data_IF_464219955758
#
_entry.id   IF_464219955758
#
_cell.length_a   1.000
_cell.length_b   1.000
_cell.length_c   1.000
_cell.angle_alpha   90.00
_cell.angle_beta   90.00
_cell.angle_gamma   90.00
#
_symmetry.space_group_name_H-M   'P 1'
#
loop_
_entity.id
_entity.type
_entity.pdbx_description
1 polymer ?
#
# COMPACT_ATOMS: atom_id res chain seq x y z
N UNK A 1 -8.65 2.92 -15.86
CA UNK A 1 -8.27 4.03 -16.63
C UNK A 1 -7.10 4.76 -16.47
N UNK A 2 -6.44 5.42 -15.31
CA UNK A 2 -4.83 5.98 -15.58
C UNK A 2 -3.59 4.83 -15.89
N UNK A 3 -3.54 3.70 -15.57
CA UNK A 3 -3.01 2.50 -16.42
C UNK A 3 -3.21 2.52 -17.40
N UNK A 4 -3.95 2.64 -17.94
CA UNK A 4 -4.42 2.78 -19.90
C UNK A 4 -4.07 4.34 -20.56
N UNK A 5 -4.16 5.43 -19.57
CA UNK A 5 -4.19 6.51 -20.48
C UNK A 5 -2.71 6.70 -20.00
N UNK A 6 -2.04 6.25 -19.18
CA UNK A 6 -0.88 6.45 -18.41
C UNK A 6 0.23 5.07 -18.58
N UNK A 7 0.27 4.46 -19.89
CA UNK A 7 0.78 3.36 -20.11
C UNK A 7 2.85 3.61 -19.52
N UNK A 8 3.05 5.23 -19.80
CA UNK A 8 5.07 5.48 -19.28
C UNK A 8 4.85 5.84 -17.99
N UNK A 9 3.78 5.51 -16.93
CA UNK A 9 4.20 5.59 -15.94
C UNK A 9 5.05 4.36 -15.56
N UNK A 10 6.70 5.01 -15.06
CA UNK A 10 7.66 3.97 -14.57
C UNK A 10 7.80 4.25 -13.10
N UNK A 11 7.13 5.35 -12.40
CA UNK A 11 7.44 5.17 -10.96
C UNK A 11 6.40 5.63 -10.26
N UNK A 12 6.31 4.62 -9.23
CA UNK A 12 5.44 5.03 -7.96
C UNK A 12 5.46 5.35 -6.37
N UNK A 13 5.38 6.34 -6.15
CA UNK A 13 5.87 6.85 -4.59
C UNK A 13 4.54 6.24 -4.15
N UNK A 14 4.53 5.14 -2.68
CA UNK A 14 3.43 4.80 -2.25
C UNK A 14 4.17 4.92 -0.93
N UNK A 15 3.17 6.23 -0.21
CA UNK A 15 3.45 7.09 1.03
C UNK A 15 2.59 6.45 2.33
N UNK A 16 2.37 5.13 2.44
CA UNK A 16 2.01 4.27 3.70
C UNK A 16 -0.01 4.83 3.83
N UNK A 17 0.01 4.35 4.73
CA UNK A 17 -1.39 4.63 5.62
C UNK A 17 -2.32 3.77 4.87
N UNK A 18 -2.22 2.40 4.61
CA UNK A 18 -2.78 1.18 4.15
C UNK A 18 -3.73 0.73 4.90
N UNK A 19 -3.24 0.66 6.32
CA UNK A 19 -4.64 0.46 7.19
C UNK A 19 -5.44 1.05 7.86
N UNK A 20 -6.93 -0.35 7.81
CA UNK A 20 -7.75 0.82 8.30
C UNK A 20 -8.20 1.96 9.58
N UNK A 21 -8.58 2.72 9.50
CA UNK A 21 -9.09 3.66 10.85
C UNK A 21 -9.78 3.31 11.97
N UNK A 22 -9.95 1.72 11.93
CA UNK A 22 -10.89 1.29 13.20
C UNK A 22 -9.72 0.36 13.85
N UNK A 23 -9.02 0.96 14.53
CA UNK A 23 -7.40 0.74 15.22
C UNK A 23 -8.16 0.00 16.72
N UNK A 24 -8.87 -0.12 16.89
CA UNK A 24 -9.48 -0.60 18.25
C UNK A 24 -9.70 -2.18 17.81
N UNK A 25 -9.47 -2.95 16.14
CA UNK A 25 -10.05 -4.15 16.06
C UNK A 25 -8.83 -4.13 15.17
N UNK A 26 -7.71 -4.18 14.93
CA UNK A 26 -6.41 -4.57 14.19
C UNK A 26 -5.72 -5.68 15.05
N UNK A 27 -4.80 -6.91 13.74
CA UNK A 27 -4.02 -7.50 14.23
C UNK A 27 -2.67 -7.12 13.39
N UNK A 28 -1.58 -7.62 14.08
CA UNK A 28 -0.29 -7.68 13.46
C UNK A 28 -0.60 -8.83 12.18
N UNK A 29 -0.78 -9.48 12.34
CA UNK A 29 -1.26 -10.44 10.39
C UNK A 29 -2.50 -9.88 9.99
N UNK A 30 -3.31 -9.23 10.43
CA UNK A 30 -3.76 -8.64 9.56
C UNK A 30 -3.61 -7.17 8.87
N UNK A 31 -3.21 -6.43 9.09
CA UNK A 31 -1.94 -5.21 9.20
C UNK A 31 -0.74 -5.92 7.65
N UNK A 32 -0.47 -6.70 8.30
CA UNK A 32 0.55 -7.26 7.07
C UNK A 32 -0.11 -7.58 6.15
N UNK A 33 -1.45 -8.52 5.77
CA UNK A 33 -2.20 -8.60 4.37
C UNK A 33 -3.43 -7.71 3.78
N UNK A 34 -3.43 -6.57 4.74
CA UNK A 34 -3.52 -5.34 4.20
C UNK A 34 -3.29 -5.01 3.33
N UNK A 35 -1.17 -4.75 3.91
CA UNK A 35 -0.27 -4.15 3.10
C UNK A 35 0.28 -5.03 2.16
N UNK A 36 0.27 -6.34 2.26
CA UNK A 36 0.50 -7.64 0.73
C UNK A 36 -0.40 -6.84 0.19
N UNK A 37 -1.85 -7.27 0.27
CA UNK A 37 -2.82 -7.24 -0.93
C UNK A 37 -2.57 -5.72 -1.72
N UNK A 38 -2.75 -4.56 -0.59
CA UNK A 38 -2.45 -2.83 -1.59
C UNK A 38 -1.10 -3.16 -2.57
N UNK A 39 -0.41 -3.62 -2.13
CA UNK A 39 0.82 -4.03 -2.68
C UNK A 39 0.88 -4.67 -4.17
N UNK A 40 0.46 -6.10 -3.91
CA UNK A 40 0.03 -6.84 -5.03
C UNK A 40 -0.96 -5.98 -6.34
N UNK A 41 -1.78 -5.66 -5.55
CA UNK A 41 -3.07 -4.55 -6.49
C UNK A 41 -1.96 -3.56 -7.07
N UNK A 42 -1.31 -2.92 -6.45
CA UNK A 42 -0.72 -1.83 -7.35
C UNK A 42 0.07 -2.52 -8.87
N UNK A 43 1.23 -3.66 -7.88
CA UNK A 43 1.53 -4.56 -9.08
C UNK A 43 1.05 -5.18 -10.04
N UNK A 44 -0.37 -5.45 -9.96
CA UNK A 44 -1.08 -5.98 -11.12
C UNK A 44 -1.26 -4.46 -12.14
N UNK A 45 -1.47 -3.43 -11.86
CA UNK A 45 -2.13 -2.91 -12.93
C UNK A 45 -0.72 -2.11 -13.33
N UNK A 46 0.56 -1.54 -12.67
CA UNK A 46 1.96 -1.30 -12.71
C UNK A 46 2.52 -2.36 -12.97
N UNK A 47 2.62 -3.30 -13.71
CA UNK A 47 3.78 -4.65 -13.72
C UNK A 47 5.17 -4.14 -14.06
N UNK A 48 5.48 -2.94 -14.86
CA UNK A 48 6.51 -2.34 -15.34
C UNK A 48 7.14 -1.28 -14.20
N UNK A 49 6.40 -0.66 -13.53
CA UNK A 49 6.50 0.30 -12.72
C UNK A 49 7.37 0.03 -11.44
N UNK A 50 8.29 0.88 -11.28
CA UNK A 50 9.43 0.71 -9.77
C UNK A 50 7.85 1.40 -8.28
N UNK A 51 8.01 0.72 -7.52
CA UNK A 51 7.30 0.96 -6.67
C UNK A 51 8.00 1.20 -5.95
N UNK A 52 7.92 3.02 -5.17
CA UNK A 52 8.94 3.26 -3.90
C UNK A 52 7.80 3.23 -2.90
N UNK A 53 7.86 2.55 -1.72
CA UNK A 53 7.14 2.81 -0.20
C UNK A 53 7.85 2.98 0.03
N UNK A 54 6.67 3.68 1.33
CA UNK A 54 7.55 4.11 2.96
C UNK A 54 6.54 3.46 3.71
N UNK A 55 6.49 3.68 5.05
CA UNK A 55 5.99 3.61 5.81
C UNK A 55 5.20 4.53 6.46
N UNK A 56 4.09 4.25 6.83
CA UNK A 56 3.01 5.23 7.46
C UNK A 56 2.69 4.93 8.90
N UNK A 57 2.39 6.14 9.75
CA UNK A 57 1.91 5.62 10.98
C UNK A 57 0.27 4.76 11.32
N UNK A 58 -0.24 4.10 10.44
CA UNK A 58 -1.08 3.41 10.43
C UNK A 58 -0.73 1.91 10.50
N UNK A 59 0.42 1.48 9.38
CA UNK A 59 1.02 0.25 8.99
C UNK A 59 1.39 -0.51 10.47
N UNK A 60 1.50 -0.24 11.57
CA UNK A 60 1.82 -0.97 12.83
C UNK A 60 0.63 -1.22 13.90
N UNK A 61 0.81 -2.14 14.60
CA UNK A 61 -0.32 -2.63 15.88
C UNK A 61 0.67 -2.57 17.10
N UNK A 62 0.25 -1.59 17.75
CA UNK A 62 -0.36 -0.61 18.08
C UNK A 62 -0.30 0.73 16.79
N UNK A 63 -0.87 1.41 16.76
CA UNK A 63 -0.86 2.28 15.61
C UNK A 63 -0.33 3.34 16.46
N UNK A 64 0.67 4.03 15.26
CA UNK A 64 2.31 5.24 15.37
C UNK A 64 3.40 4.51 16.10
N UNK A 65 3.83 3.12 16.00
CA UNK A 65 5.16 2.72 16.91
C UNK A 65 6.21 3.21 15.69
#
# INVERSE_FOLDING_TARGET
>A
HIAETHPDIQLIYMTGDLVPHNVWSTEPEENVDIIGNCSDTIHRYFPRATIFPVVGNHETHPVNL
#
